data_IF_898946043582
#
_entry.id   IF_898946043582
#
_cell.length_a   1.000
_cell.length_b   1.000
_cell.length_c   1.000
_cell.angle_alpha   90.00
_cell.angle_beta   90.00
_cell.angle_gamma   90.00
#
_symmetry.space_group_name_H-M   'P 1'
#
loop_
_entity.id
_entity.type
_entity.pdbx_description
1 polymer ?
#
# COMPACT_ATOMS: atom_id res chain seq x y z
N UNK A 1 2.17 -12.33 9.69
CA UNK A 1 3.21 -12.53 8.85
C UNK A 1 3.46 -11.78 7.74
N UNK A 2 3.05 -11.82 6.56
CA UNK A 2 3.36 -10.53 5.72
C UNK A 2 3.16 -9.54 6.23
N UNK A 3 2.42 -8.87 6.61
CA UNK A 3 1.80 -7.58 6.59
C UNK A 3 2.94 -7.19 8.53
N UNK A 4 2.79 -7.89 9.26
CA UNK A 4 3.50 -7.43 10.20
C UNK A 4 5.45 -7.80 9.82
N UNK A 5 6.01 -8.62 9.00
CA UNK A 5 7.06 -8.74 8.68
C UNK A 5 7.21 -7.08 8.20
N UNK A 6 6.72 -6.61 6.83
CA UNK A 6 6.58 -5.72 6.46
C UNK A 6 6.99 -4.39 7.78
N UNK A 7 5.94 -4.64 8.53
CA UNK A 7 5.87 -3.60 9.70
C UNK A 7 6.91 -3.65 10.58
N UNK A 8 7.27 -4.53 11.09
CA UNK A 8 8.62 -4.64 12.29
C UNK A 8 10.05 -4.32 10.93
N UNK A 9 10.29 -4.51 10.09
CA UNK A 9 11.15 -3.66 9.02
C UNK A 9 10.96 -2.81 8.87
N UNK A 10 10.09 -1.53 9.17
CA UNK A 10 9.93 -0.17 8.71
C UNK A 10 9.58 -0.27 7.13
N UNK A 11 9.26 -1.05 7.09
CA UNK A 11 8.83 -0.54 5.41
C UNK A 11 7.56 0.43 5.05
N UNK A 12 7.71 1.36 4.27
CA UNK A 12 6.90 2.63 3.73
C UNK A 12 5.74 2.19 3.11
N UNK A 13 5.51 0.88 2.22
CA UNK A 13 4.89 0.43 1.77
C UNK A 13 4.56 -1.35 1.44
N UNK A 14 3.87 -2.01 0.87
CA UNK A 14 3.95 -3.42 0.25
C UNK A 14 3.74 -3.04 -1.33
N UNK A 15 4.16 -3.90 -2.15
CA UNK A 15 4.24 -3.35 -3.33
C UNK A 15 3.77 -5.42 -4.10
N UNK A 16 2.70 -5.22 -4.76
CA UNK A 16 2.53 -6.73 -5.45
C UNK A 16 2.51 -6.54 -6.98
N UNK A 17 2.62 -7.72 -7.24
CA UNK A 17 2.32 -7.90 -8.68
C UNK A 17 0.92 -8.94 -9.17
N UNK A 18 0.52 -9.39 -8.31
CA UNK A 18 -0.84 -9.99 -7.90
C UNK A 18 -2.19 -9.23 -7.39
N UNK A 19 -2.80 -8.95 -8.08
CA UNK A 19 -3.84 -8.44 -7.81
C UNK A 19 -5.19 -9.43 -6.46
N UNK A 20 -4.90 -10.02 -6.66
CA UNK A 20 -5.23 -10.74 -4.98
C UNK A 20 -4.27 -11.23 -4.13
N UNK A 21 -3.35 -10.80 -4.13
CA UNK A 21 -2.47 -10.89 -3.07
C UNK A 21 -2.44 -9.45 -2.32
N UNK A 22 -2.67 -8.71 -3.03
CA UNK A 22 -2.85 -6.84 -2.64
C UNK A 22 -4.23 -6.94 -2.34
N UNK A 23 -5.02 -7.49 -2.44
CA UNK A 23 -6.54 -7.56 -1.78
C UNK A 23 -6.52 -8.49 -0.92
N UNK A 24 -5.78 -9.20 -0.54
CA UNK A 24 -5.47 -9.93 0.80
C UNK A 24 -4.82 -9.10 1.80
N UNK A 25 -3.40 -8.40 1.58
CA UNK A 25 -2.56 -7.82 2.62
C UNK A 25 -3.22 -5.87 2.71
N UNK A 26 -4.36 -6.23 1.66
CA UNK A 26 -5.10 -4.60 2.07
C UNK A 26 -6.11 -4.37 2.63
N UNK A 27 -7.44 -5.29 2.25
CA UNK A 27 -8.63 -5.45 2.72
C UNK A 27 -8.83 -5.67 3.76
N UNK A 28 -7.68 -6.74 4.15
CA UNK A 28 -8.21 -7.57 5.58
C UNK A 28 -7.45 -7.32 7.01
N UNK A 29 -6.87 -5.63 6.85
CA UNK A 29 -6.51 -4.70 7.94
C UNK A 29 -7.00 -5.02 9.07
N UNK A 30 -8.26 -4.21 8.87
CA UNK A 30 -8.94 -4.68 10.17
C UNK A 30 -9.61 -5.48 10.49
N UNK A 31 -9.53 -6.43 9.67
CA UNK A 31 -10.02 -7.71 10.92
C UNK A 31 -8.86 -8.52 11.50
N UNK A 32 -7.55 -8.46 10.70
CA UNK A 32 -6.43 -8.80 11.34
C UNK A 32 -6.02 -7.74 12.64
N UNK A 33 -6.27 -6.48 13.01
CA UNK A 33 -6.42 -5.80 13.65
C UNK A 33 -7.61 -6.33 15.10
N UNK A 34 -8.79 -6.16 14.71
CA UNK A 34 -9.65 -6.72 15.77
C UNK A 34 -9.38 -7.90 15.96
N UNK A 35 -8.72 -9.03 15.23
CA UNK A 35 -8.82 -10.28 16.02
C UNK A 35 -7.26 -10.46 16.67
N UNK A 36 -5.95 -9.96 16.26
CA UNK A 36 -4.80 -9.85 17.06
C UNK A 36 -4.24 -8.88 17.66
N UNK A 37 -5.09 -7.96 17.86
CA UNK A 37 -4.80 -6.74 18.36
C UNK A 37 -3.62 -5.57 18.56
N UNK A 38 -3.83 -5.96 16.78
CA UNK A 38 -2.84 -5.53 16.20
C UNK A 38 -3.44 -3.67 15.86
N UNK A 39 -2.40 -3.03 15.35
CA UNK A 39 -2.40 -1.92 14.46
C UNK A 39 -2.19 -1.30 13.26
N UNK A 40 -2.01 -2.34 12.64
CA UNK A 40 -1.41 -2.19 11.42
C UNK A 40 -2.42 -1.13 10.02
N UNK A 41 -1.72 -0.43 9.38
CA UNK A 41 -1.99 0.87 8.45
C UNK A 41 -1.32 0.79 7.62
N UNK A 42 -0.45 -0.11 6.99
CA UNK A 42 0.35 -0.52 5.78
C UNK A 42 -0.29 -0.20 4.62
N UNK A 43 0.37 0.50 3.62
CA UNK A 43 -0.08 1.25 2.40
C UNK A 43 0.17 -0.37 1.50
N UNK A 44 -0.59 -0.59 0.51
CA UNK A 44 -0.42 -1.95 -0.34
C UNK A 44 -0.62 -1.18 -1.64
N UNK A 45 -0.06 -1.25 -2.51
CA UNK A 45 -0.18 -0.65 -3.70
C UNK A 45 0.40 -2.24 -5.27
N UNK A 46 -0.28 -1.76 -5.92
CA UNK A 46 0.51 -2.43 -7.39
C UNK A 46 1.58 -2.38 -8.01
N UNK A 47 2.35 -2.93 -8.47
CA UNK A 47 4.02 -2.26 -8.94
C UNK A 47 3.78 -1.30 -10.12
N UNK A 48 2.47 -1.53 -11.19
CA UNK A 48 2.60 -0.21 -11.73
C UNK A 48 2.26 0.97 -11.50
N UNK A 49 1.48 0.93 -10.39
CA UNK A 49 1.18 2.71 -9.49
C UNK A 49 2.40 2.93 -9.27
N UNK A 50 3.20 2.27 -8.83
CA UNK A 50 4.19 2.69 -8.15
C UNK A 50 5.55 3.11 -9.77
N UNK A 51 5.99 2.76 -10.39
CA UNK A 51 5.90 2.89 -11.90
C UNK A 51 5.49 3.87 -12.07
N UNK A 52 4.18 4.24 -12.45
CA UNK A 52 3.70 5.46 -13.23
C UNK A 52 4.31 6.51 -12.03
N UNK A 53 4.38 6.58 -10.71
CA UNK A 53 5.18 7.90 -9.95
C UNK A 53 6.57 7.75 -10.47
N UNK A 54 7.48 6.86 -10.49
CA UNK A 54 8.48 6.99 -10.75
C UNK A 54 8.77 7.55 -12.12
N UNK A 55 7.91 7.19 -13.22
CA UNK A 55 7.89 8.03 -14.49
C UNK A 55 7.72 9.41 -14.48
N UNK A 56 7.24 10.06 -13.16
CA UNK A 56 6.91 11.36 -13.23
C UNK A 56 5.44 11.36 -13.35
N UNK A 57 4.70 9.95 -13.51
CA UNK A 57 3.19 10.59 -13.30
C UNK A 57 1.98 11.12 -11.99
N UNK A 58 1.39 11.64 -12.79
CA UNK A 58 0.60 12.70 -11.06
C UNK A 58 -0.37 11.59 -10.58
N UNK A 59 -0.51 11.72 -9.19
CA UNK A 59 -0.99 10.66 -8.60
C UNK A 59 -2.28 10.17 -8.53
N UNK A 60 -3.25 10.72 -9.58
CA UNK A 60 -4.49 10.31 -10.42
C UNK A 60 -4.36 9.30 -11.62
N UNK A 61 -3.34 9.81 -12.24
CA UNK A 61 -2.88 9.19 -13.50
C UNK A 61 -2.40 7.83 -13.14
N UNK A 62 -1.61 7.40 -11.73
CA UNK A 62 -1.62 6.03 -11.01
C UNK A 62 -2.31 5.59 -10.85
N UNK A 63 -3.23 6.15 -9.96
CA UNK A 63 -4.83 5.75 -9.49
C UNK A 63 -4.57 5.50 -8.11
N UNK A 64 -3.21 6.28 -7.65
CA UNK A 64 -3.47 6.08 -6.41
C UNK A 64 -4.83 6.27 -5.44
N UNK A 65 -5.74 7.30 -5.54
CA UNK A 65 -7.17 7.33 -5.17
C UNK A 65 -8.09 6.17 -5.00
N UNK A 66 -7.62 4.70 -5.77
CA UNK A 66 -8.19 3.79 -5.49
C UNK A 66 -7.53 2.54 -4.56
N UNK A 67 -6.75 2.94 -3.97
CA UNK A 67 -6.19 2.30 -2.57
C UNK A 67 -6.94 2.92 -1.88
N UNK A 68 -7.34 1.41 -0.57
CA UNK A 68 -7.55 1.36 0.68
C UNK A 68 -7.10 2.36 1.73
N UNK A 69 -5.82 1.83 2.00
CA UNK A 69 -4.82 2.66 2.65
C UNK A 69 -3.90 3.28 1.56
N UNK A 70 -4.02 4.46 1.62
CA UNK A 70 -3.30 5.62 0.38
C UNK A 70 -1.80 5.88 1.12
N UNK A 71 -0.81 5.48 0.71
CA UNK A 71 0.57 5.62 0.87
C UNK A 71 0.67 7.51 0.88
N UNK A 72 0.82 8.27 2.19
CA UNK A 72 1.42 9.70 2.39
C UNK A 72 2.44 10.15 1.05
N UNK A 73 3.66 8.85 1.78
CA UNK A 73 5.03 8.75 1.09
C UNK A 73 4.84 8.84 -0.39
N UNK A 74 4.12 8.08 -1.24
CA UNK A 74 4.01 8.41 -2.30
C UNK A 74 3.02 9.24 -3.14
N UNK A 75 2.55 9.58 -2.19
CA UNK A 75 1.19 10.90 -2.97
C UNK A 75 2.14 12.08 -2.83
N UNK A 76 3.07 12.27 -1.70
CA UNK A 76 3.69 13.37 -1.78
C UNK A 76 5.04 13.68 -3.03
N UNK A 77 5.16 12.23 -3.44
CA UNK A 77 6.03 11.79 -4.96
C UNK A 77 5.50 12.74 -6.14
N UNK A 78 4.08 11.87 -5.91
CA UNK A 78 3.41 11.91 -7.06
C UNK A 78 2.52 13.00 -7.39
N UNK A 79 2.42 14.03 -6.60
CA UNK A 79 1.58 16.00 -6.39
C UNK A 79 2.89 16.91 -6.19
N UNK A 80 3.90 16.92 -6.56
CA UNK A 80 5.13 17.37 -6.64
C UNK A 80 5.18 17.71 -8.24
#
# INVERSE_FOLDING_TARGET
DIIESAYDSGANMIVTPCPLCQANVEIYQDDINARYKTKFDMPVMYYSQLMDVAFGRSALDAALNGNIIQSKRLREIADK
#
